data_IF_226062117036
#
_entry.id   IF_226062117036
#
_cell.length_a   1.000
_cell.length_b   1.000
_cell.length_c   1.000
_cell.angle_alpha   90.00
_cell.angle_beta   90.00
_cell.angle_gamma   90.00
#
_symmetry.space_group_name_H-M   'P 1'
#
loop_
_entity.id
_entity.type
_entity.pdbx_description
1 polymer ?
#
# COMPACT_ATOMS: atom_id res chain seq x y z
N UNK A 1 -3.86 6.29 -12.61
CA UNK A 1 -5.12 6.54 -13.04
C UNK A 1 -5.57 6.64 -11.17
N UNK A 2 -6.25 8.16 -11.56
CA UNK A 2 -6.44 8.55 -10.17
C UNK A 2 -7.92 7.58 -10.04
N UNK A 3 -8.32 7.23 -8.84
CA UNK A 3 -9.91 6.68 -8.13
C UNK A 3 -11.03 7.50 -8.61
N UNK A 4 -11.85 7.07 -9.62
CA UNK A 4 -13.28 7.61 -10.00
C UNK A 4 -13.98 7.46 -8.92
N UNK A 5 -14.55 8.42 -8.28
CA UNK A 5 -15.69 8.57 -7.02
C UNK A 5 -16.80 9.07 -7.72
N UNK A 6 -18.07 9.24 -7.40
CA UNK A 6 -18.79 9.88 -6.97
C UNK A 6 -19.60 10.29 -5.27
N UNK A 7 -19.46 11.29 -5.56
CA UNK A 7 -20.27 12.12 -4.25
C UNK A 7 -19.15 12.27 -3.17
N UNK A 8 -18.89 12.72 -1.65
CA UNK A 8 -18.33 13.34 -1.33
C UNK A 8 -17.63 11.65 -0.32
N UNK A 9 -16.18 10.93 0.27
CA UNK A 9 -15.64 10.44 0.11
C UNK A 9 -14.63 11.04 1.28
N UNK A 10 -14.67 10.64 2.38
CA UNK A 10 -13.70 10.99 3.59
C UNK A 10 -12.81 9.67 3.92
N UNK A 11 -11.34 10.05 4.68
CA UNK A 11 -11.02 8.91 5.79
C UNK A 11 -10.70 9.97 7.06
N UNK A 12 -11.02 9.34 8.25
CA UNK A 12 -11.11 9.84 8.98
C UNK A 12 -11.47 11.56 8.99
N UNK A 13 -11.85 12.21 8.69
CA UNK A 13 -12.65 13.40 8.10
C UNK A 13 -11.98 13.56 7.10
N UNK A 14 -10.54 13.23 6.69
CA UNK A 14 -9.97 13.71 5.59
C UNK A 14 -10.62 13.00 3.68
N UNK A 15 -10.27 14.40 3.30
CA UNK A 15 -10.61 14.14 1.90
C UNK A 15 -9.98 13.23 1.34
N UNK A 16 -10.06 12.33 0.31
CA UNK A 16 -9.14 11.57 -0.47
C UNK A 16 -7.77 12.12 -1.53
N UNK A 17 -8.61 13.34 -1.42
CA UNK A 17 -7.07 14.60 -2.27
C UNK A 17 -6.04 14.68 -1.53
N UNK A 18 -6.02 14.28 0.03
CA UNK A 18 -5.02 14.49 0.71
C UNK A 18 -3.61 13.82 0.97
N UNK A 19 -4.42 12.46 0.80
CA UNK A 19 -3.39 11.83 0.79
C UNK A 19 -3.58 10.36 -0.52
N UNK A 20 -2.50 9.28 -0.72
CA UNK A 20 -2.82 8.29 -1.35
C UNK A 20 -3.89 7.08 -1.07
N UNK A 21 -4.69 6.96 -1.14
CA UNK A 21 -5.42 5.79 -0.91
C UNK A 21 -4.93 4.28 -0.49
N UNK A 22 -4.48 4.18 -1.74
CA UNK A 22 -3.55 2.85 -2.07
C UNK A 22 -2.53 2.40 -1.06
N UNK A 23 -1.70 3.17 -0.33
CA UNK A 23 -0.68 3.90 0.16
C UNK A 23 -0.76 3.28 1.90
N UNK A 24 -2.20 3.62 2.44
CA UNK A 24 -2.59 3.40 4.12
C UNK A 24 -3.73 2.63 4.35
N UNK A 25 -4.37 2.09 2.89
CA UNK A 25 -5.35 1.11 2.90
C UNK A 25 -5.07 -0.20 1.96
N UNK A 26 -5.75 -1.60 2.64
CA UNK A 26 -5.37 -2.56 1.39
C UNK A 26 -6.93 -3.06 1.16
N UNK A 27 -6.89 -3.45 -0.16
CA UNK A 27 -7.67 -4.44 -0.84
C UNK A 27 -8.07 -5.45 -0.98
N UNK A 28 -9.24 -6.49 -0.46
CA UNK A 28 -9.21 -7.71 -0.54
C UNK A 28 -10.24 -7.59 -1.42
N UNK A 29 -9.66 -8.82 -2.95
CA UNK A 29 -10.52 -8.86 -3.40
C UNK A 29 -11.25 -9.92 -3.10
N UNK A 30 -12.77 -10.20 -4.04
CA UNK A 30 -13.58 -11.86 -3.89
C UNK A 30 -12.52 -13.03 -4.13
N UNK A 31 -11.90 -12.55 -5.19
CA UNK A 31 -10.86 -13.58 -6.37
C UNK A 31 -9.80 -13.31 -5.68
N UNK A 32 -8.76 -14.49 -5.38
CA UNK A 32 -7.52 -14.71 -5.22
C UNK A 32 -6.93 -14.37 -6.29
N UNK A 33 -6.09 -13.42 -6.30
CA UNK A 33 -4.87 -13.11 -7.48
C UNK A 33 -3.62 -13.70 -7.18
N UNK A 34 -3.72 -15.51 -6.68
CA UNK A 34 -2.52 -15.86 -6.11
C UNK A 34 -1.71 -16.88 -7.25
N UNK A 35 -0.81 -16.61 -7.15
CA UNK A 35 0.27 -17.79 -8.14
C UNK A 35 0.29 -19.35 -7.06
N UNK A 36 -0.78 -20.39 -7.50
CA UNK A 36 -0.41 -21.08 -7.11
C UNK A 36 0.68 -22.62 -6.85
N UNK A 37 1.82 -21.89 -7.36
CA UNK A 37 3.28 -22.68 -7.10
C UNK A 37 3.83 -22.11 -6.63
N UNK A 38 3.58 -20.86 -5.84
CA UNK A 38 4.43 -20.32 -5.18
C UNK A 38 3.78 -20.78 -3.14
N UNK A 39 5.30 -20.91 -2.66
CA UNK A 39 4.89 -21.08 -0.86
C UNK A 39 4.57 -19.83 -0.54
N UNK A 40 3.53 -20.21 0.89
CA UNK A 40 3.61 -18.95 1.28
C UNK A 40 4.95 -18.03 1.57
N UNK A 41 5.72 -18.64 2.29
CA UNK A 41 6.99 -17.69 2.17
C UNK A 41 7.40 -16.74 1.17
N UNK A 42 7.18 -17.57 -0.05
CA UNK A 42 7.98 -16.75 -1.63
C UNK A 42 6.92 -15.86 -1.86
N UNK A 43 5.41 -16.11 -1.36
CA UNK A 43 4.37 -14.66 -1.74
C UNK A 43 4.35 -13.93 -0.71
N UNK A 44 4.63 -13.55 0.22
CA UNK A 44 4.68 -12.68 1.15
C UNK A 44 6.02 -12.42 0.86
N UNK A 45 7.25 -12.82 0.81
CA UNK A 45 8.24 -11.89 0.32
C UNK A 45 8.15 -11.30 -0.82
N UNK A 46 7.51 -11.59 -2.11
CA UNK A 46 6.54 -11.06 -2.79
C UNK A 46 6.15 -9.75 -3.21
N UNK A 47 4.89 -9.95 -2.44
CA UNK A 47 3.53 -9.05 -2.30
C UNK A 47 4.94 -8.08 -0.95
N UNK A 48 6.14 -8.08 -0.10
CA UNK A 48 7.15 -7.12 0.47
C UNK A 48 7.63 -6.43 -0.30
N UNK A 49 8.02 -7.33 -1.70
CA UNK A 49 8.62 -6.29 -2.98
C UNK A 49 7.80 -5.28 -3.51
N UNK A 50 6.51 -5.51 -3.80
CA UNK A 50 5.63 -5.74 -4.76
C UNK A 50 5.22 -3.87 -3.96
N UNK A 51 5.27 -3.48 -2.72
CA UNK A 51 4.86 -2.83 -2.09
C UNK A 51 5.68 -1.43 -1.91
N UNK A 52 6.71 -1.81 -2.13
CA UNK A 52 7.97 -0.64 -2.12
C UNK A 52 7.97 0.13 -1.13
N UNK A 53 9.12 1.03 -1.17
CA UNK A 53 9.22 1.67 -0.18
C UNK A 53 9.80 3.13 -0.95
N UNK A 54 9.27 4.49 -0.07
CA UNK A 54 9.71 5.45 -0.73
C UNK A 54 7.93 6.20 -1.24
N UNK A 55 8.54 7.69 -1.36
CA UNK A 55 6.82 8.48 -2.00
C UNK A 55 7.13 8.95 -2.78
N UNK A 56 7.83 8.30 -4.16
CA UNK A 56 7.26 8.61 -5.46
C UNK A 56 6.06 8.76 -5.73
N UNK A 57 5.17 8.22 -5.19
CA UNK A 57 3.26 7.92 -5.66
C UNK A 57 2.96 9.54 -4.87
N UNK A 58 3.60 9.71 -3.74
CA UNK A 58 2.99 10.91 -3.36
C UNK A 58 3.19 12.13 -4.08
N UNK A 59 4.72 12.43 -4.12
CA UNK A 59 5.36 13.28 -5.49
C UNK A 59 4.68 13.41 -7.03
N UNK A 60 4.07 12.47 -6.83
CA UNK A 60 3.69 12.30 -9.07
C UNK A 60 2.33 12.75 -8.33
N UNK A 61 1.59 12.46 -7.32
CA UNK A 61 0.16 12.94 -7.03
C UNK A 61 -0.02 14.23 -6.99
N UNK A 62 1.44 15.19 -6.02
CA UNK A 62 1.29 16.38 -5.91
C UNK A 62 0.73 16.72 -4.48
N UNK A 63 1.32 15.49 -3.50
CA UNK A 63 0.68 15.33 -2.13
C UNK A 63 1.99 15.49 -1.78
N UNK A 64 2.14 15.53 0.12
CA UNK A 64 2.76 15.91 0.71
C UNK A 64 2.96 13.95 1.83
N UNK A 65 4.42 13.85 1.62
CA UNK A 65 4.40 13.04 1.43
C UNK A 65 4.70 12.71 3.40
N UNK A 66 3.53 11.53 3.80
CA UNK A 66 3.99 11.18 4.96
C UNK A 66 4.79 9.79 5.92
N UNK A 67 6.22 11.04 6.35
CA UNK A 67 7.37 10.37 7.11
C UNK A 67 6.67 8.63 7.91
N UNK A 68 5.68 8.39 8.40
CA UNK A 68 5.38 7.56 9.37
C UNK A 68 4.72 6.62 8.38
N UNK A 69 4.02 6.52 7.56
CA UNK A 69 3.95 5.44 6.30
C UNK A 69 4.80 4.94 6.00
N UNK A 70 5.71 5.43 5.19
CA UNK A 70 7.20 4.90 5.17
C UNK A 70 8.16 4.18 6.10
N UNK A 71 7.99 4.89 7.30
CA UNK A 71 8.58 4.13 8.69
C UNK A 71 8.13 3.00 8.44
N UNK A 72 6.30 2.71 8.68
CA UNK A 72 5.98 1.50 9.36
C UNK A 72 6.21 0.30 7.91
N UNK A 73 6.08 0.82 6.54
CA UNK A 73 5.99 -0.23 5.43
C UNK A 73 7.74 -0.75 5.47
N UNK A 74 8.61 -0.10 5.79
CA UNK A 74 9.92 -0.06 6.06
C UNK A 74 10.19 -1.35 7.50
N UNK A 75 9.49 -0.86 8.36
CA UNK A 75 9.64 -1.91 9.51
C UNK A 75 8.87 -3.19 9.10
N UNK A 76 7.60 -3.09 8.64
CA UNK A 76 6.58 -4.34 8.06
C UNK A 76 7.60 -5.44 7.16
N UNK A 77 8.39 -4.59 6.42
CA UNK A 77 9.16 -5.33 5.41
C UNK A 77 10.51 -5.91 6.15
N UNK A 78 10.67 -5.72 7.12
CA UNK A 78 12.34 -5.87 7.75
C UNK A 78 11.37 -6.96 8.34
N UNK A 79 10.27 -7.03 9.28
CA UNK A 79 9.45 -8.03 10.32
C UNK A 79 9.34 -9.19 9.26
N UNK A 80 8.79 -8.99 7.82
CA UNK A 80 8.28 -10.14 6.98
C UNK A 80 9.78 -10.68 6.42
N UNK A 81 11.02 -10.21 6.50
CA UNK A 81 12.33 -11.17 6.40
C UNK A 81 12.70 -11.76 7.47
N UNK A 82 12.63 -10.93 8.14
CA UNK A 82 13.09 -11.92 9.79
C UNK A 82 11.91 -13.11 10.20
N UNK A 83 10.54 -12.80 9.90
CA UNK A 83 10.07 -14.22 10.40
C UNK A 83 9.65 -15.11 9.10
N UNK A 84 10.26 -14.64 7.92
CA UNK A 84 10.34 -15.84 6.40
C UNK A 84 11.55 -15.76 6.53
#
# INVERSE_FOLDING_TARGET
>A
MKPQHSGRVTYNGHGLEKFVPQRISAYISQHDNHIGEMTVRETLAFSARCQGIGHNYEKEANIEPDPNVDAYIKIEKEALNIYV
#
